data_IF_264268459551
#
_entry.id   IF_264268459551
#
_cell.length_a   1.000
_cell.length_b   1.000
_cell.length_c   1.000
_cell.angle_alpha   90.00
_cell.angle_beta   90.00
_cell.angle_gamma   90.00
#
_symmetry.space_group_name_H-M   'P 1'
#
loop_
_entity.id
_entity.type
_entity.pdbx_description
1 polymer ?
#
# COMPACT_ATOMS: atom_id res chain seq x y z
N UNK A 1 -7.53 -16.13 10.19
CA UNK A 1 -7.40 -14.52 9.65
C UNK A 1 -6.89 -14.97 8.13
N UNK A 2 -7.39 -14.61 7.34
CA UNK A 2 -6.89 -14.50 5.89
C UNK A 2 -6.05 -13.45 5.44
N UNK A 3 -5.18 -13.91 4.18
CA UNK A 3 -4.01 -12.96 3.89
C UNK A 3 -4.36 -12.69 2.30
N UNK A 4 -3.87 -11.11 2.24
CA UNK A 4 -4.74 -10.91 0.69
C UNK A 4 -3.34 -10.08 0.17
N UNK A 5 -3.15 -10.15 -1.16
CA UNK A 5 -2.31 -9.21 -1.84
C UNK A 5 -3.03 -8.15 -2.12
N UNK A 6 -2.05 -7.14 -1.92
CA UNK A 6 -2.35 -5.55 -1.80
C UNK A 6 -1.60 -5.28 -3.14
N UNK A 7 -2.91 -4.76 -3.92
CA UNK A 7 -2.13 -4.49 -5.36
C UNK A 7 -2.63 -2.88 -5.71
N UNK A 8 -1.85 -1.81 -5.76
CA UNK A 8 -2.18 -0.42 -5.97
C UNK A 8 -2.56 -0.53 -7.42
N UNK A 9 -3.29 0.04 -7.91
CA UNK A 9 -3.79 0.08 -9.27
C UNK A 9 -4.82 1.50 -9.52
N UNK A 10 -4.28 1.94 -11.54
CA UNK A 10 -4.88 3.01 -11.25
C UNK A 10 -6.30 3.06 -12.23
N UNK A 11 -7.43 1.53 -12.07
CA UNK A 11 -8.19 1.03 -12.39
C UNK A 11 -9.51 1.99 -11.38
N UNK A 12 -10.14 3.00 -11.88
CA UNK A 12 -11.26 3.42 -10.76
C UNK A 12 -12.54 3.00 -11.16
N UNK A 13 -12.58 1.43 -12.32
CA UNK A 13 -13.64 0.89 -11.94
C UNK A 13 -13.49 0.04 -10.99
N UNK A 14 -15.14 -0.11 -10.36
CA UNK A 14 -14.86 -1.71 -9.65
C UNK A 14 -14.30 -2.18 -8.77
N UNK A 15 -13.77 -1.28 -7.95
CA UNK A 15 -13.04 -1.96 -6.67
C UNK A 15 -13.89 -2.55 -5.51
N UNK A 16 -15.09 -2.07 -5.67
CA UNK A 16 -16.14 -2.05 -4.66
C UNK A 16 -17.51 -2.75 -5.29
N UNK A 17 -17.32 -4.17 -5.88
CA UNK A 17 -18.88 -5.12 -5.93
C UNK A 17 -19.45 -5.53 -4.49
N UNK A 18 -18.35 -5.88 -3.53
CA UNK A 18 -18.63 -6.35 -2.07
C UNK A 18 -19.20 -5.77 -0.60
N UNK A 19 -18.66 -3.78 -1.02
CA UNK A 19 -18.30 -3.38 0.17
C UNK A 19 -19.59 -2.30 -0.18
N UNK A 20 -21.32 -2.87 -0.43
CA UNK A 20 -22.22 -1.30 -0.16
C UNK A 20 -22.81 -1.69 0.42
N UNK A 21 -22.31 -2.17 1.98
CA UNK A 21 -23.69 -1.79 2.93
C UNK A 21 -23.20 -1.47 4.59
N UNK A 22 -22.33 -1.23 4.28
CA UNK A 22 -21.31 -0.61 6.13
C UNK A 22 -21.00 0.92 5.64
N UNK A 23 -21.22 1.60 5.82
CA UNK A 23 -20.90 3.23 6.14
C UNK A 23 -21.46 3.62 6.96
N UNK A 24 -20.92 4.39 8.11
CA UNK A 24 -21.51 5.25 8.38
C UNK A 24 -19.95 6.81 8.93
N UNK A 25 -19.96 8.05 8.77
CA UNK A 25 -19.02 8.98 8.78
C UNK A 25 -18.36 9.38 9.82
N UNK A 26 -17.31 9.45 10.26
CA UNK A 26 -16.67 10.72 10.62
C UNK A 26 -15.10 10.68 10.34
N UNK A 27 -15.16 12.18 9.78
CA UNK A 27 -13.41 12.74 9.49
C UNK A 27 -12.91 13.41 11.01
N UNK A 28 -11.95 14.41 10.65
CA UNK A 28 -11.46 15.34 10.84
C UNK A 28 -10.98 15.23 12.19
N UNK A 29 -9.44 15.00 12.41
CA UNK A 29 -8.43 15.57 13.41
C UNK A 29 -7.14 14.98 13.07
N UNK A 30 -6.82 13.66 12.67
CA UNK A 30 -5.58 12.97 11.93
C UNK A 30 -4.57 13.70 11.53
N UNK A 31 -5.56 14.63 10.35
CA UNK A 31 -4.15 15.21 9.24
C UNK A 31 -2.86 16.34 9.73
N UNK A 32 -2.98 16.89 10.76
CA UNK A 32 -2.39 17.95 11.25
C UNK A 32 -1.41 17.59 11.68
N UNK A 33 -1.24 16.13 12.76
CA UNK A 33 -0.16 15.70 13.30
C UNK A 33 0.80 14.80 12.47
N UNK A 34 0.24 14.58 11.38
CA UNK A 34 0.87 13.68 10.37
C UNK A 34 1.91 15.08 9.49
N UNK A 35 1.56 16.19 9.46
CA UNK A 35 2.09 17.13 8.78
C UNK A 35 3.44 17.78 9.47
N UNK A 36 3.13 17.74 10.80
CA UNK A 36 4.24 18.24 11.66
C UNK A 36 5.67 17.13 11.49
N UNK A 37 5.25 15.54 11.72
CA UNK A 37 6.26 15.04 11.84
C UNK A 37 7.03 15.13 10.57
N UNK A 38 6.55 15.47 9.09
CA UNK A 38 7.32 15.50 8.18
C UNK A 38 8.37 16.43 8.23
N UNK A 39 8.36 17.55 8.51
CA UNK A 39 9.61 18.59 8.59
C UNK A 39 10.77 18.50 9.54
N UNK A 40 10.78 17.11 10.15
CA UNK A 40 11.63 16.14 11.03
C UNK A 40 12.45 15.32 10.42
N UNK A 41 11.81 15.12 9.51
CA UNK A 41 12.68 13.88 8.60
C UNK A 41 12.77 14.45 7.01
N UNK A 42 13.21 15.58 6.92
CA UNK A 42 13.78 16.65 5.40
C UNK A 42 15.02 15.91 5.50
N UNK A 43 15.54 15.37 5.91
CA UNK A 43 16.75 14.27 5.30
C UNK A 43 16.59 13.64 4.61
N UNK A 44 15.18 12.64 4.62
CA UNK A 44 15.02 11.09 3.96
C UNK A 44 13.62 11.46 2.63
N UNK A 45 14.37 12.75 2.05
CA UNK A 45 12.87 12.64 0.77
C UNK A 45 13.72 11.49 -0.42
N UNK A 46 12.63 10.93 -1.17
CA UNK A 46 12.78 10.13 -2.23
C UNK A 46 12.92 11.21 -3.52
N UNK A 47 13.72 10.72 -4.22
CA UNK A 47 14.07 11.61 -5.75
C UNK A 47 12.69 10.38 -6.02
N UNK A 48 11.84 10.53 -7.23
CA UNK A 48 11.02 9.94 -8.06
C UNK A 48 10.97 10.48 -8.95
N UNK A 49 11.35 9.63 -10.19
CA UNK A 49 11.59 9.29 -11.77
C UNK A 49 10.24 9.31 -11.75
N UNK A 50 9.49 9.96 -12.66
CA UNK A 50 7.96 10.19 -12.82
C UNK A 50 7.70 9.71 -14.08
N UNK A 51 7.45 8.65 -14.25
CA UNK A 51 7.04 7.89 -15.84
C UNK A 51 5.86 7.22 -14.62
N UNK A 52 4.74 7.86 -14.69
CA UNK A 52 3.29 7.17 -14.21
C UNK A 52 2.61 7.13 -15.49
N UNK A 53 1.92 6.34 -16.20
CA UNK A 53 0.95 5.59 -17.45
C UNK A 53 -0.16 5.65 -16.73
N UNK A 54 -1.39 6.32 -15.68
CA UNK A 54 -2.10 5.92 -15.39
C UNK A 54 -3.13 6.53 -16.09
N UNK A 55 -3.39 7.27 -17.35
CA UNK A 55 -4.37 7.61 -17.82
C UNK A 55 -5.41 8.65 -17.12
N UNK A 56 -6.53 9.14 -17.75
CA UNK A 56 -7.48 9.98 -17.03
C UNK A 56 -7.88 9.29 -15.44
N UNK A 57 -7.99 8.24 -15.81
CA UNK A 57 -8.06 7.42 -14.55
C UNK A 57 -8.22 6.87 -13.31
N UNK A 58 -6.78 7.41 -13.33
CA UNK A 58 -5.75 7.83 -11.85
C UNK A 58 -6.62 9.28 -11.41
N UNK A 59 -7.34 9.94 -11.73
CA UNK A 59 -7.40 11.27 -11.04
C UNK A 59 -8.15 11.21 -9.70
N UNK A 60 -7.91 11.59 -8.68
CA UNK A 60 -7.65 11.40 -7.61
C UNK A 60 -7.50 10.43 -6.34
N UNK A 61 -6.89 9.44 -6.59
CA UNK A 61 -6.95 7.68 -5.97
C UNK A 61 -6.09 8.47 -4.55
N UNK A 62 -6.06 7.58 -3.66
CA UNK A 62 -5.85 7.97 -2.41
C UNK A 62 -4.46 6.82 -2.52
N UNK A 63 -4.05 5.75 -3.38
CA UNK A 63 -3.10 5.13 -3.57
C UNK A 63 -2.70 5.00 -5.02
N UNK A 64 -1.44 5.07 -5.54
CA UNK A 64 -1.27 5.22 -7.01
C UNK A 64 0.33 3.78 -7.21
N UNK A 65 -0.12 3.48 -8.21
CA UNK A 65 0.58 2.31 -8.39
C UNK A 65 2.05 2.74 -9.38
N UNK A 66 3.40 2.53 -9.01
CA UNK A 66 4.31 2.50 -9.49
C UNK A 66 5.44 1.32 -9.69
N UNK A 67 5.84 0.99 -11.17
CA UNK A 67 6.67 -0.04 -11.50
C UNK A 67 7.67 -0.56 -9.76
N UNK A 68 8.20 0.41 -8.92
CA UNK A 68 9.22 0.09 -8.10
C UNK A 68 8.43 0.49 -6.85
N UNK A 69 7.61 1.13 -6.70
CA UNK A 69 7.26 1.57 -5.24
C UNK A 69 5.35 1.77 -5.47
N UNK A 70 4.75 2.22 -4.31
CA UNK A 70 3.33 2.68 -4.11
C UNK A 70 3.54 4.07 -3.62
N UNK A 71 2.53 5.21 -3.83
CA UNK A 71 2.72 6.47 -3.22
C UNK A 71 1.23 5.97 -2.58
N UNK A 72 1.56 6.90 -1.54
CA UNK A 72 0.40 7.18 -1.21
C UNK A 72 -0.41 8.61 -0.71
N UNK A 73 -1.31 9.33 -1.33
CA UNK A 73 -2.02 10.36 -1.55
C UNK A 73 -1.84 11.26 0.48
N UNK A 74 -1.12 12.16 0.88
CA UNK A 74 -1.42 12.63 1.97
C UNK A 74 -2.94 12.84 3.00
N UNK A 75 -3.80 13.10 1.55
CA UNK A 75 -5.33 12.88 1.83
C UNK A 75 -5.95 11.35 2.96
N UNK A 76 -4.72 10.66 2.10
CA UNK A 76 -5.19 8.96 2.81
C UNK A 76 -4.22 8.65 3.75
N UNK A 77 -3.20 9.18 4.35
CA UNK A 77 -2.32 8.79 5.42
C UNK A 77 -3.41 8.67 6.10
N UNK A 78 -4.01 8.85 6.58
CA UNK A 78 -5.26 8.74 8.09
C UNK A 78 -5.28 7.05 7.91
N UNK A 79 -6.15 6.82 6.80
CA UNK A 79 -6.06 5.45 6.42
C UNK A 79 -4.73 3.94 6.43
N UNK A 80 -4.10 4.84 7.32
CA UNK A 80 -2.86 3.62 6.75
C UNK A 80 -2.12 4.17 8.62
N UNK A 81 -2.75 4.96 9.15
CA UNK A 81 -2.66 4.78 10.71
C UNK A 81 -2.51 3.76 11.41
N UNK A 82 -1.17 4.09 12.49
CA UNK A 82 -1.50 2.26 13.23
C UNK A 82 -0.52 1.58 12.09
N UNK A 83 -0.17 1.67 11.32
CA UNK A 83 0.70 -0.44 10.75
C UNK A 83 2.16 -0.26 10.58
N UNK A 84 2.26 -1.26 11.97
CA UNK A 84 3.57 -1.47 12.57
C UNK A 84 4.39 -1.61 11.30
N UNK A 85 5.69 -1.27 11.09
CA UNK A 85 6.82 -1.62 10.50
C UNK A 85 6.91 -0.95 8.77
N UNK A 86 6.25 0.24 8.81
CA UNK A 86 5.57 1.28 7.28
C UNK A 86 6.21 2.60 7.79
N UNK A 87 6.85 2.80 6.95
CA UNK A 87 7.20 4.92 7.09
C UNK A 87 6.22 4.99 5.74
N UNK A 88 6.17 6.67 5.61
CA UNK A 88 5.30 7.19 4.89
C UNK A 88 6.65 8.22 4.47
N UNK A 89 7.69 8.47 3.03
CA UNK A 89 8.67 8.92 2.86
C UNK A 89 7.99 10.20 2.06
N UNK A 90 8.23 11.35 2.38
CA UNK A 90 7.64 12.57 1.50
C UNK A 90 8.80 12.45 0.03
N UNK A 91 7.67 12.77 -1.09
CA UNK A 91 8.78 13.18 -2.18
C UNK A 91 8.75 14.51 -2.38
N UNK A 92 9.89 14.78 -2.65
CA UNK A 92 10.49 16.37 -2.78
C UNK A 92 9.75 16.79 -3.66
N UNK A 93 10.30 16.80 -5.24
CA UNK A 93 9.38 17.52 -6.16
C UNK A 93 9.41 16.22 -7.48
N UNK A 94 7.94 16.24 -8.02
CA UNK A 94 7.68 15.53 -9.41
C UNK A 94 8.80 16.08 -10.38
N UNK A 95 9.49 15.71 -11.05
CA UNK A 95 10.16 16.56 -12.51
C UNK A 95 9.10 16.59 -13.30
N UNK A 96 8.12 16.42 -13.70
CA UNK A 96 6.67 16.70 -14.09
C UNK A 96 5.77 15.51 -13.20
N UNK A 97 4.33 16.77 -12.49
CA UNK A 97 2.96 16.18 -12.43
C UNK A 97 2.27 15.93 -13.69
N UNK A 98 2.22 14.20 -13.88
CA UNK A 98 1.17 14.31 -14.70
C UNK A 98 0.41 15.10 -14.34
N UNK A 99 -0.80 15.79 -16.39
CA UNK A 99 -1.53 17.00 -15.57
C UNK A 99 -3.02 16.20 -15.39
N UNK A 100 -3.64 14.92 -15.16
CA UNK A 100 -4.70 14.20 -13.92
C UNK A 100 -3.77 14.84 -12.95
N UNK A 101 -3.28 14.55 -11.95
CA UNK A 101 -2.84 14.66 -10.70
C UNK A 101 -3.49 16.28 -10.41
N UNK A 102 -4.07 16.28 -8.99
CA UNK A 102 -4.58 17.76 -8.76
C UNK A 102 -3.15 18.30 -8.06
N UNK A 103 -3.48 19.61 -8.63
CA UNK A 103 -2.61 21.26 -8.33
C UNK A 103 -1.61 21.08 -7.19
N UNK A 104 -2.78 20.45 -5.59
CA UNK A 104 -2.21 20.51 -4.67
C UNK A 104 -1.86 18.97 -4.29
N UNK A 105 -1.86 18.08 -5.36
CA UNK A 105 -1.20 16.75 -4.95
C UNK A 105 0.17 17.10 -3.76
N UNK A 106 0.12 15.91 -2.52
CA UNK A 106 1.06 15.89 -1.91
C UNK A 106 1.27 14.52 -1.65
N UNK A 107 2.22 13.49 -1.90
CA UNK A 107 2.34 11.93 -2.45
C UNK A 107 3.34 11.97 -1.21
N UNK A 108 3.30 10.27 -0.27
CA UNK A 108 3.95 9.61 0.03
C UNK A 108 4.59 8.60 -0.58
N UNK A 109 6.32 8.32 -0.89
CA UNK A 109 6.12 6.68 -0.85
C UNK A 109 5.94 5.83 0.29
N UNK A 110 5.03 4.83 0.30
CA UNK A 110 4.89 3.55 1.27
C UNK A 110 6.61 2.37 1.33
N UNK A 111 7.06 3.10 2.11
CA UNK A 111 8.36 2.61 2.72
C UNK A 111 8.14 1.38 3.86
N UNK A 112 8.25 -0.22 3.37
CA UNK A 112 8.83 -0.91 4.54
C UNK A 112 9.44 -0.95 4.98
N UNK A 113 9.99 -0.54 6.93
CA UNK A 113 11.05 -0.47 7.24
C UNK A 113 11.79 -2.00 7.76
N UNK A 114 10.48 -2.68 7.81
CA UNK A 114 11.12 -3.98 7.86
C UNK A 114 10.35 -5.10 6.61
N UNK A 115 10.86 -6.04 6.75
CA UNK A 115 10.14 -7.15 5.24
C UNK A 115 10.26 -8.52 6.43
N UNK A 116 8.47 -9.16 6.12
CA UNK A 116 8.33 -10.47 6.97
C UNK A 116 9.11 -11.82 6.06
N UNK A 117 9.80 -12.64 6.98
CA UNK A 117 10.05 -13.69 6.82
C UNK A 117 8.92 -14.57 6.19
N UNK A 118 8.89 -15.90 4.85
CA UNK A 118 8.41 -16.54 5.32
C UNK A 118 8.53 -17.92 5.18
N UNK A 119 7.25 -18.79 5.54
CA UNK A 119 8.13 -20.02 6.03
C UNK A 119 8.36 -21.34 4.89
N UNK A 120 9.36 -22.37 5.18
CA UNK A 120 10.12 -23.19 4.09
C UNK A 120 9.16 -23.96 3.61
N UNK A 121 7.46 -23.77 3.83
CA UNK A 121 5.93 -24.39 3.07
C UNK A 121 5.68 -23.49 2.25
N UNK A 122 6.04 -22.50 2.31
CA UNK A 122 5.65 -20.96 0.98
C UNK A 122 5.84 -21.73 -0.49
N UNK A 123 4.89 -21.71 -1.22
CA UNK A 123 5.44 -21.62 -2.58
C UNK A 123 5.05 -20.77 -3.12
N UNK A 124 5.92 -19.97 -3.66
CA UNK A 124 5.81 -18.18 -4.51
C UNK A 124 6.65 -18.58 -5.44
N UNK A 125 6.26 -18.55 -6.61
CA UNK A 125 7.01 -18.06 -8.33
C UNK A 125 7.31 -16.79 -8.71
N UNK A 126 8.85 -16.43 -8.76
CA UNK A 126 9.05 -14.90 -8.83
C UNK A 126 9.79 -14.86 -10.43
N UNK A 127 9.19 -13.43 -10.76
CA UNK A 127 9.69 -13.15 -11.97
C UNK A 127 11.29 -13.34 -11.91
N UNK A 128 11.86 -13.61 -13.25
CA UNK A 128 13.33 -13.68 -13.11
C UNK A 128 13.96 -11.81 -13.75
N UNK A 129 14.75 -11.83 -12.72
CA UNK A 129 15.42 -10.55 -12.69
C UNK A 129 14.55 -9.21 -11.80
N UNK A 130 13.30 -9.30 -10.79
CA UNK A 130 12.93 -8.45 -10.54
C UNK A 130 12.37 -8.22 -8.88
N UNK A 131 12.61 -9.80 -8.56
CA UNK A 131 12.75 -10.34 -7.42
C UNK A 131 11.22 -10.51 -7.14
N UNK A 132 10.15 -9.92 -7.85
CA UNK A 132 8.80 -9.78 -7.35
C UNK A 132 8.21 -10.49 -7.66
N UNK A 133 7.67 -11.05 -6.65
CA UNK A 133 6.72 -12.51 -6.44
C UNK A 133 5.19 -12.32 -7.84
N UNK A 134 5.44 -13.05 -8.69
CA UNK A 134 4.54 -13.19 -9.82
C UNK A 134 3.06 -14.27 -9.38
N UNK A 135 3.06 -15.31 -8.26
CA UNK A 135 2.58 -16.03 -8.05
C UNK A 135 2.61 -16.93 -6.72
N UNK A 136 1.36 -17.20 -6.22
CA UNK A 136 1.70 -17.65 -4.94
C UNK A 136 0.28 -18.64 -4.64
N UNK A 137 1.50 -20.15 -4.60
CA UNK A 137 0.27 -21.15 -4.85
C UNK A 137 -0.31 -21.33 -2.67
N UNK A 138 1.16 -21.17 -2.05
CA UNK A 138 0.89 -20.87 -0.85
C UNK A 138 1.78 -19.78 -0.09
N UNK A 139 1.01 -19.13 0.89
CA UNK A 139 1.84 -18.20 1.68
C UNK A 139 1.89 -18.76 3.21
N UNK A 140 3.03 -19.00 3.36
CA UNK A 140 3.21 -19.38 4.83
C UNK A 140 3.76 -18.22 5.88
N UNK A 141 3.52 -17.79 6.76
CA UNK A 141 4.26 -16.42 7.33
C UNK A 141 3.55 -16.61 9.17
N UNK A 142 4.66 -16.80 9.65
CA UNK A 142 4.75 -16.46 10.99
C UNK A 142 3.48 -15.12 11.68
N UNK A 143 2.93 -15.41 12.88
CA UNK A 143 2.48 -14.63 13.80
C UNK A 143 3.21 -13.50 14.22
N UNK A 144 4.46 -13.94 14.93
CA UNK A 144 5.31 -13.13 15.44
C UNK A 144 6.10 -12.30 14.43
N UNK A 145 6.42 -12.71 12.73
CA UNK A 145 6.94 -12.11 12.10
C UNK A 145 5.94 -10.48 11.78
N UNK A 146 4.57 -11.39 11.63
CA UNK A 146 3.39 -10.15 11.08
C UNK A 146 2.92 -9.06 12.49
N UNK A 147 3.28 -10.01 13.71
CA UNK A 147 3.15 -9.27 14.81
C UNK A 147 1.59 -8.20 14.75
N UNK A 148 1.53 -6.82 15.17
CA UNK A 148 0.15 -6.17 14.93
C UNK A 148 0.34 -5.22 13.22
N UNK A 149 1.09 -5.72 12.32
CA UNK A 149 1.27 -5.35 10.91
C UNK A 149 0.46 -5.62 10.43
N UNK A 150 -1.17 -5.77 10.23
CA UNK A 150 -1.80 -5.61 9.19
C UNK A 150 -1.27 -5.54 7.45
N UNK A 151 -0.21 -5.29 7.57
CA UNK A 151 0.11 -4.73 6.22
C UNK A 151 1.68 -4.42 5.89
N UNK A 152 2.05 -5.68 5.44
CA UNK A 152 3.52 -6.17 5.01
C UNK A 152 4.28 -6.58 3.72
N UNK A 153 5.27 -6.29 3.34
CA UNK A 153 6.34 -7.14 2.43
C UNK A 153 6.69 -8.41 2.09
N UNK A 154 6.88 -9.06 1.89
CA UNK A 154 7.57 -10.60 1.79
C UNK A 154 9.44 -10.32 2.03
N UNK A 155 10.46 -10.60 2.43
CA UNK A 155 11.66 -10.52 2.37
C UNK A 155 12.12 -10.86 0.80
N UNK A 156 12.73 -10.19 0.08
CA UNK A 156 12.98 -10.79 -1.50
C UNK A 156 11.29 -11.07 -2.84
N UNK A 157 10.47 -10.65 -1.93
CA UNK A 157 9.81 -10.51 -2.54
C UNK A 157 9.05 -8.87 -3.50
N UNK A 158 10.13 -8.44 -3.82
CA UNK A 158 10.06 -7.46 -4.55
C UNK A 158 9.25 -6.02 -4.10
N UNK A 159 8.05 -5.60 -5.15
CA UNK A 159 6.77 -5.00 -4.78
C UNK A 159 5.79 -5.39 -4.53
N UNK A 160 5.92 -6.56 -4.04
CA UNK A 160 4.43 -7.48 -3.40
C UNK A 160 4.05 -7.14 -2.46
N UNK A 161 3.16 -6.61 -2.11
CA UNK A 161 2.39 -5.87 -0.21
C UNK A 161 1.24 -6.69 -0.24
N UNK A 162 1.45 -7.13 0.99
CA UNK A 162 0.27 -8.14 1.29
C UNK A 162 -0.61 -7.70 2.89
N UNK A 163 -1.43 -7.96 2.75
CA UNK A 163 -2.54 -7.40 4.15
C UNK A 163 -3.62 -8.53 4.41
N UNK A 164 -3.53 -8.27 6.39
CA UNK A 164 -4.76 -8.85 6.73
C UNK A 164 -5.77 -8.89 6.54
N UNK A 165 -7.07 -9.84 6.65
CA UNK A 165 -8.58 -8.99 6.44
C UNK A 165 -8.93 -8.28 7.07
N UNK A 166 -8.04 -7.88 8.29
CA UNK A 166 -8.33 -7.10 8.94
C UNK A 166 -8.41 -5.86 8.29
N UNK A 167 -6.69 -5.39 7.95
CA UNK A 167 -6.60 -3.82 6.93
C UNK A 167 -7.01 -4.03 6.11
N UNK A 168 -8.06 -4.92 5.40
CA UNK A 168 -8.25 -4.77 3.76
C UNK A 168 -9.81 -4.47 4.38
N UNK A 169 -10.27 -4.71 5.06
CA UNK A 169 -11.75 -4.58 5.39
C UNK A 169 -11.64 -2.72 6.08
N UNK A 170 -10.78 -2.60 6.92
CA UNK A 170 -10.27 -1.37 7.41
C UNK A 170 -9.94 -0.18 6.04
N UNK A 171 -9.48 -0.53 4.96
CA UNK A 171 -8.93 0.27 3.83
C UNK A 171 -10.49 0.17 2.64
N UNK A 172 -11.11 -1.08 3.07
CA UNK A 172 -12.78 -1.11 2.34
C UNK A 172 -13.67 0.14 3.29
N UNK A 173 -13.91 0.19 4.45
CA UNK A 173 -14.79 1.27 4.83
C UNK A 173 -14.40 2.37 5.44
N UNK A 174 -13.19 2.82 4.95
CA UNK A 174 -12.28 3.97 4.54
C UNK A 174 -12.40 4.31 3.14
N UNK A 175 -13.41 3.65 2.30
CA UNK A 175 -13.34 4.21 0.91
C UNK A 175 -11.85 4.72 0.40
N UNK A 176 -10.87 3.59 0.60
CA UNK A 176 -9.37 3.93 0.06
C UNK A 176 -9.59 3.63 -1.52
N UNK A 177 -9.11 4.71 -2.39
CA UNK A 177 -9.38 3.96 -3.57
C UNK A 177 -8.26 4.04 -3.99
N UNK A 178 -7.73 3.13 -5.59
CA UNK A 178 -6.32 2.96 -6.13
C UNK A 178 -5.69 1.66 -5.42
N UNK A 179 -6.65 0.50 -4.93
CA UNK A 179 -6.30 -0.68 -4.32
C UNK A 179 -7.06 -1.41 -4.76
N UNK A 180 -6.55 -2.60 -5.16
CA UNK A 180 -6.88 -4.29 -5.33
C UNK A 180 -6.64 -4.85 -4.46
N UNK A 181 -7.53 -5.84 -3.92
CA UNK A 181 -7.43 -6.93 -3.07
C UNK A 181 -7.75 -8.60 -3.69
N UNK A 182 -6.29 -9.36 -4.08
CA UNK A 182 -5.96 -10.30 -4.27
C UNK A 182 -6.32 -11.77 -3.43
N UNK A 183 -7.53 -12.65 -3.07
CA UNK A 183 -7.21 -13.35 -2.24
C UNK A 183 -6.16 -14.64 -3.08
N UNK A 184 -5.13 -14.44 -1.69
CA UNK A 184 -4.47 -15.68 -2.07
C UNK A 184 -4.54 -16.84 -0.68
N UNK A 185 -3.63 -18.61 -1.32
CA UNK A 185 -3.65 -19.86 -0.49
C UNK A 185 -2.77 -19.83 0.55
N UNK A 186 -3.37 -19.18 2.02
CA UNK A 186 -2.46 -18.35 2.98
C UNK A 186 -2.86 -19.35 4.23
N UNK A 187 -1.39 -19.49 4.98
CA UNK A 187 -1.53 -19.98 6.55
C UNK A 187 -0.60 -19.15 7.71
N UNK A 188 -1.05 -18.69 8.59
CA UNK A 188 -0.22 -18.08 9.60
C UNK A 188 -0.01 -19.41 10.52
N UNK A 189 1.18 -19.48 10.60
CA UNK A 189 1.24 -20.29 11.94
C UNK A 189 2.43 -19.71 13.23
N UNK A 190 2.51 -20.11 14.37
CA UNK A 190 3.20 -19.37 15.36
C UNK A 190 4.63 -19.37 15.73
#
# INVERSE_FOLDING_TARGET
MEIFEFIATDDSGDCFTLAQDLVSETEDARFIGAMEALESQADKWVPVPVEFDGGEGARELDVYPFDSFVIVNSKALCKFSDVEGVEFLPIKEFTELPSYFPDDFHGFVLHFTRQVSVGADSDLKYFTGTDTIRDVNELVVSSKEIGKSCLFQVKGGGNSIFCTSAFMKHLIEARCSGVLFEGINSRIVE
#
